data_IF_614349380366
#
_entry.id   IF_614349380366
#
_cell.length_a   1.000
_cell.length_b   1.000
_cell.length_c   1.000
_cell.angle_alpha   90.00
_cell.angle_beta   90.00
_cell.angle_gamma   90.00
#
_symmetry.space_group_name_H-M   'P 1'
#
loop_
_entity.id
_entity.type
_entity.pdbx_description
1 polymer ?
#
# COMPACT_ATOMS: atom_id res chain seq x y z
N UNK A 1 -21.00 8.61 -10.25
CA UNK A 1 -20.43 7.19 -9.96
C UNK A 1 -21.83 6.86 -9.03
N UNK A 2 -21.96 5.08 -8.82
CA UNK A 2 -23.85 5.04 -7.84
C UNK A 2 -23.13 4.68 -6.53
N UNK A 3 -23.89 4.67 -5.49
CA UNK A 3 -23.52 4.47 -4.56
C UNK A 3 -24.99 4.25 -3.77
N UNK A 4 -25.07 4.65 -2.17
CA UNK A 4 -26.55 4.37 -1.23
C UNK A 4 -27.39 5.02 -2.05
N UNK A 5 -28.56 4.92 -2.41
CA UNK A 5 -29.89 5.09 -2.49
C UNK A 5 -30.11 6.49 -1.88
N UNK A 6 -30.23 7.28 -1.79
CA UNK A 6 -30.85 8.33 -1.55
C UNK A 6 -32.63 8.96 -2.09
N UNK A 7 -33.29 8.31 -1.35
CA UNK A 7 -34.61 9.11 -1.82
C UNK A 7 -34.99 8.02 -2.96
N UNK A 8 -34.48 6.92 -3.65
CA UNK A 8 -34.87 6.37 -4.89
C UNK A 8 -33.38 6.81 -5.90
N UNK A 9 -33.01 7.47 -5.21
CA UNK A 9 -31.50 7.96 -6.21
C UNK A 9 -30.41 7.59 -5.97
N UNK A 10 -29.92 6.59 -6.99
CA UNK A 10 -28.20 5.85 -6.81
C UNK A 10 -27.19 6.45 -6.94
N UNK A 11 -27.43 8.03 -7.63
CA UNK A 11 -26.20 8.46 -8.64
C UNK A 11 -25.14 9.52 -7.38
N UNK A 12 -24.48 9.22 -7.25
CA UNK A 12 -23.29 10.48 -6.67
C UNK A 12 -22.40 10.87 -7.72
N UNK A 13 -22.55 11.87 -7.21
CA UNK A 13 -21.28 13.40 -8.21
C UNK A 13 -20.05 13.58 -7.41
N UNK A 14 -18.94 13.59 -7.66
CA UNK A 14 -17.44 13.82 -7.26
C UNK A 14 -17.62 15.37 -7.35
N UNK A 15 -17.30 16.17 -6.50
CA UNK A 15 -17.15 17.69 -5.93
C UNK A 15 -15.34 17.60 -6.35
N UNK A 16 -15.13 18.68 -6.64
CA UNK A 16 -13.59 19.26 -6.89
C UNK A 16 -12.62 18.62 -5.61
N UNK A 17 -13.31 18.71 -4.59
CA UNK A 17 -12.65 18.51 -3.20
C UNK A 17 -12.44 17.20 -3.09
N UNK A 18 -12.90 16.12 -3.74
CA UNK A 18 -12.73 14.67 -3.81
C UNK A 18 -14.06 14.01 -2.63
N UNK A 19 -15.00 14.61 -2.36
CA UNK A 19 -16.16 14.50 -1.53
C UNK A 19 -17.43 14.07 -2.75
N UNK A 20 -18.40 13.40 -2.41
CA UNK A 20 -19.21 12.76 -3.01
C UNK A 20 -21.07 13.81 -2.48
N UNK A 21 -21.49 13.92 -3.49
CA UNK A 21 -22.97 14.58 -3.11
C UNK A 21 -23.90 13.77 -4.10
N UNK A 22 -25.09 13.42 -3.34
CA UNK A 22 -25.97 12.63 -4.16
C UNK A 22 -26.38 13.68 -5.09
N UNK A 23 -26.82 13.10 -6.16
CA UNK A 23 -27.39 13.96 -7.50
C UNK A 23 -29.00 14.34 -6.89
N UNK A 24 -29.50 13.33 -6.39
CA UNK A 24 -31.02 14.06 -5.61
C UNK A 24 -31.13 15.07 -5.11
N UNK A 25 -29.44 16.12 -4.73
CA UNK A 25 -29.25 17.42 -3.86
C UNK A 25 -28.85 18.53 -4.98
N UNK A 26 -28.77 17.56 -6.59
CA UNK A 26 -27.92 18.62 -7.66
C UNK A 26 -28.83 18.83 -8.36
N UNK A 27 -29.24 19.75 -9.24
CA UNK A 27 -30.03 20.33 -10.27
C UNK A 27 -29.05 20.11 -11.35
N UNK A 28 -29.14 18.55 -11.71
CA UNK A 28 -28.19 18.40 -13.23
C UNK A 28 -28.80 18.71 -14.35
N UNK A 29 -29.73 18.67 -14.46
CA UNK A 29 -30.93 18.69 -15.53
C UNK A 29 -30.93 17.41 -16.21
N UNK A 30 -30.54 16.48 -16.10
CA UNK A 30 -31.05 14.69 -16.20
C UNK A 30 -31.28 13.98 -14.80
N UNK A 31 -32.04 12.79 -14.97
CA UNK A 31 -31.94 11.67 -13.88
C UNK A 31 -31.12 10.71 -14.07
N UNK A 32 -29.93 10.90 -14.78
CA UNK A 32 -29.11 10.28 -15.91
C UNK A 32 -27.55 10.22 -16.25
N UNK A 33 -27.03 9.88 -16.37
CA UNK A 33 -25.26 9.86 -16.83
C UNK A 33 -25.53 10.98 -18.13
N UNK A 34 -25.25 11.77 -18.19
CA UNK A 34 -24.93 12.60 -19.60
C UNK A 34 -24.03 12.96 -20.22
N UNK A 35 -22.91 11.94 -19.68
CA UNK A 35 -21.63 11.70 -20.75
C UNK A 35 -22.04 10.01 -20.51
N UNK A 36 -21.04 9.13 -21.27
CA UNK A 36 -21.41 7.80 -21.24
C UNK A 36 -20.35 7.64 -20.47
N UNK A 37 -20.90 6.73 -19.13
CA UNK A 37 -19.70 6.16 -18.29
C UNK A 37 -18.73 5.68 -19.11
N UNK A 38 -17.26 6.30 -17.89
CA UNK A 38 -16.32 5.98 -18.72
C UNK A 38 -15.99 3.80 -18.55
N UNK A 39 -15.96 3.67 -19.99
CA UNK A 39 -15.84 2.29 -20.23
C UNK A 39 -14.22 2.34 -19.95
N UNK A 40 -14.21 1.05 -18.80
CA UNK A 40 -12.80 0.45 -17.79
C UNK A 40 -12.38 -0.25 -19.34
N UNK A 41 -12.49 0.00 -20.14
CA UNK A 41 -11.80 -0.88 -21.33
C UNK A 41 -11.03 0.43 -22.81
N UNK A 42 -9.72 -0.10 -22.43
CA UNK A 42 -8.62 0.76 -23.39
C UNK A 42 -8.65 1.58 -23.54
N UNK A 43 -7.97 2.29 -22.84
CA UNK A 43 -7.27 3.81 -22.56
C UNK A 43 -6.16 3.72 -22.11
N UNK A 44 -4.65 3.75 -22.13
CA UNK A 44 -3.79 3.53 -21.34
C UNK A 44 -3.56 4.64 -20.28
N UNK A 45 -4.19 4.63 -19.18
CA UNK A 45 -3.60 5.23 -17.81
C UNK A 45 -2.99 5.00 -16.92
N UNK A 46 -2.13 5.50 -16.22
CA UNK A 46 -1.11 4.66 -15.28
C UNK A 46 -2.07 4.34 -14.31
N UNK A 47 -1.82 2.95 -14.41
CA UNK A 47 -2.26 2.56 -13.27
C UNK A 47 -2.15 3.03 -11.75
N UNK A 48 -3.62 3.12 -11.47
CA UNK A 48 -4.08 3.34 -10.32
C UNK A 48 -4.23 1.40 -9.88
N UNK A 49 -3.05 1.29 -9.83
CA UNK A 49 -4.00 -0.03 -9.08
C UNK A 49 -4.22 -0.12 -7.51
N UNK A 50 -6.01 -0.51 -7.26
CA UNK A 50 -6.12 -0.83 -5.49
C UNK A 50 -4.75 -0.79 -5.24
N UNK A 51 -4.91 0.05 -3.76
CA UNK A 51 -3.74 -0.34 -2.51
C UNK A 51 -4.75 -1.62 -1.74
N UNK A 52 -3.67 -2.36 -1.42
CA UNK A 52 -2.54 -2.57 -1.58
C UNK A 52 -1.64 -3.64 -2.83
N UNK A 53 -2.79 -3.97 -3.23
CA UNK A 53 -2.07 -4.40 -5.08
C UNK A 53 -2.95 -5.79 -4.74
N UNK A 54 -2.72 -6.77 -5.53
CA UNK A 54 -2.81 -8.52 -5.75
C UNK A 54 -1.55 -9.01 -4.92
N UNK A 55 -1.86 -10.31 -3.98
CA UNK A 55 -1.18 -10.67 -3.44
C UNK A 55 -1.07 -12.09 -3.98
N UNK A 56 0.34 -11.92 -4.57
CA UNK A 56 1.07 -12.59 -5.13
C UNK A 56 3.02 -12.32 -5.44
N UNK A 57 3.36 -13.66 -5.88
CA UNK A 57 5.28 -13.45 -5.80
C UNK A 57 5.40 -12.34 -7.46
N UNK A 58 4.79 -11.38 -7.58
CA UNK A 58 5.71 -10.79 -9.07
C UNK A 58 6.42 -9.74 -8.38
N UNK A 59 7.63 -9.78 -7.63
CA UNK A 59 9.08 -9.02 -7.08
C UNK A 59 9.41 -9.60 -8.20
N UNK A 60 10.18 -8.48 -8.92
CA UNK A 60 10.92 -8.67 -10.05
C UNK A 60 12.69 -9.11 -9.58
N UNK A 61 13.14 -9.75 -8.64
CA UNK A 61 14.25 -10.26 -8.51
C UNK A 61 13.74 -12.15 -7.78
N UNK A 62 12.21 -12.45 -8.17
CA UNK A 62 12.52 -13.89 -7.57
C UNK A 62 13.56 -14.63 -7.75
N UNK A 63 13.67 -15.50 -7.02
CA UNK A 63 14.62 -16.28 -7.78
C UNK A 63 16.01 -15.56 -7.96
N UNK A 64 16.57 -14.58 -8.13
CA UNK A 64 18.01 -13.97 -8.20
C UNK A 64 18.24 -13.02 -7.22
N UNK A 65 18.78 -13.58 -6.05
CA UNK A 65 18.76 -13.21 -5.03
C UNK A 65 20.32 -12.47 -4.68
N UNK A 66 21.15 -12.64 -5.82
CA UNK A 66 22.43 -11.96 -5.45
C UNK A 66 22.70 -10.18 -5.77
N UNK A 67 22.98 -9.88 -4.88
CA UNK A 67 23.65 -8.28 -5.16
C UNK A 67 22.66 -7.56 -4.61
N UNK A 68 22.78 -6.19 -4.82
CA UNK A 68 22.07 -5.18 -4.48
C UNK A 68 21.17 -4.71 -5.85
N UNK A 69 19.72 -4.18 -5.06
CA UNK A 69 18.45 -3.75 -5.64
C UNK A 69 19.15 -2.72 -6.32
N UNK A 70 18.00 -1.91 -7.29
CA UNK A 70 17.75 0.07 -7.47
C UNK A 70 17.40 0.38 -6.55
N UNK A 71 16.73 -0.36 -4.91
CA UNK A 71 16.43 0.82 -4.18
C UNK A 71 17.77 0.94 -2.93
N UNK A 72 18.53 0.37 -3.42
CA UNK A 72 19.89 0.42 -2.05
C UNK A 72 19.75 -1.05 -0.92
N UNK A 73 18.97 -1.61 -1.64
CA UNK A 73 18.41 -3.06 -0.23
C UNK A 73 19.26 -4.75 -1.33
N UNK A 74 19.67 -5.26 -0.27
CA UNK A 74 19.90 -6.43 -0.80
C UNK A 74 18.79 -7.00 -1.27
N UNK A 75 19.25 -7.90 -2.40
CA UNK A 75 18.11 -8.84 -2.77
C UNK A 75 17.23 -10.06 -2.29
N UNK A 76 15.77 -10.33 -2.49
CA UNK A 76 15.42 -11.15 -1.80
C UNK A 76 15.38 -10.76 -0.12
N UNK A 77 15.42 -9.69 0.29
CA UNK A 77 15.68 -9.66 1.92
C UNK A 77 13.64 -8.76 2.22
N UNK A 78 13.88 -8.68 2.84
CA UNK A 78 12.11 -8.02 3.45
C UNK A 78 12.16 -7.03 2.97
N UNK A 79 13.29 -5.76 3.46
CA UNK A 79 13.59 -4.74 3.11
C UNK A 79 13.32 -4.58 1.73
N UNK A 80 14.29 -5.39 0.80
CA UNK A 80 14.34 -5.40 -0.93
C UNK A 80 12.83 -5.60 -1.29
N UNK A 81 11.60 -6.08 -0.84
CA UNK A 81 10.82 -6.51 -1.04
C UNK A 81 9.53 -5.76 -0.73
N UNK A 82 9.45 -4.92 0.30
CA UNK A 82 8.95 -3.72 0.86
C UNK A 82 8.99 -2.45 0.11
N UNK A 83 10.23 -2.28 -0.30
CA UNK A 83 10.41 -1.09 -1.16
C UNK A 83 10.09 -1.01 -2.69
N UNK A 84 9.83 -2.17 -3.13
CA UNK A 84 9.44 -2.37 -4.41
C UNK A 84 8.27 -2.53 -4.23
N UNK A 85 7.42 -2.77 -3.02
CA UNK A 85 5.75 -2.89 -2.65
C UNK A 85 5.45 -1.47 -2.78
N UNK A 86 6.14 -1.10 -2.09
CA UNK A 86 5.88 0.75 -1.69
C UNK A 86 6.00 1.70 -3.34
N UNK A 87 7.40 1.24 -3.94
CA UNK A 87 7.63 2.12 -5.30
C UNK A 87 6.10 1.39 -6.52
N UNK A 88 6.43 0.12 -6.73
CA UNK A 88 5.12 0.18 -7.42
C UNK A 88 3.54 -0.49 -7.21
N UNK A 89 3.26 -0.08 -5.94
CA UNK A 89 1.78 -0.10 -5.75
C UNK A 89 1.67 1.46 -4.84
N UNK A 90 2.18 2.29 -4.01
CA UNK A 90 2.00 3.46 -4.34
C UNK A 90 2.59 4.55 -5.01
N UNK A 91 3.35 4.39 -6.06
CA UNK A 91 4.03 5.37 -7.13
C UNK A 91 4.80 6.31 -6.28
N UNK A 92 5.72 5.69 -5.16
CA UNK A 92 5.96 6.61 -4.38
C UNK A 92 8.12 6.57 -5.16
N UNK A 93 9.14 7.21 -4.94
CA UNK A 93 10.35 7.04 -5.58
C UNK A 93 11.35 6.58 -3.75
N UNK A 94 10.52 5.56 -3.13
CA UNK A 94 11.27 5.38 -2.19
C UNK A 94 12.63 4.48 -2.24
N UNK A 95 13.73 4.77 -1.58
CA UNK A 95 14.95 4.29 -1.60
C UNK A 95 15.39 3.88 0.14
N UNK A 96 16.47 3.03 -0.29
CA UNK A 96 17.38 3.30 1.19
C UNK A 96 17.43 4.74 2.09
N UNK A 97 17.67 5.30 1.08
CA UNK A 97 17.61 7.02 1.23
C UNK A 97 16.80 8.00 1.30
N UNK A 98 15.39 7.43 1.53
CA UNK A 98 13.99 7.89 0.96
C UNK A 98 14.01 9.25 2.32
N UNK A 99 13.51 10.68 1.63
CA UNK A 99 13.91 11.56 2.46
C UNK A 99 15.22 12.18 2.93
N UNK A 100 15.76 12.15 2.21
CA UNK A 100 17.53 12.01 2.99
C UNK A 100 17.87 11.36 4.03
N UNK A 101 17.52 10.40 4.47
CA UNK A 101 17.48 9.63 6.07
C UNK A 101 17.95 7.87 5.37
N UNK A 102 18.94 7.41 6.19
CA UNK A 102 19.54 6.09 5.63
C UNK A 102 17.98 4.73 6.61
N UNK A 103 17.32 4.31 5.83
CA UNK A 103 15.91 3.36 6.41
C UNK A 103 16.98 2.44 6.75
N UNK A 104 17.74 1.68 6.21
CA UNK A 104 18.63 0.72 6.72
C UNK A 104 17.88 -1.01 7.10
N UNK A 105 18.41 -1.58 7.72
CA UNK A 105 17.90 -2.68 8.27
C UNK A 105 16.40 -2.42 8.72
N UNK A 106 16.10 -3.42 8.69
CA UNK A 106 14.45 -3.57 9.10
C UNK A 106 14.00 -3.30 10.33
N UNK A 107 14.62 -3.57 11.66
CA UNK A 107 14.73 -2.50 12.83
C UNK A 107 15.08 -0.95 12.91
N UNK A 108 15.53 -0.62 11.88
CA UNK A 108 15.80 0.70 11.86
C UNK A 108 14.53 1.53 11.34
N UNK A 109 13.49 1.28 10.42
CA UNK A 109 12.70 1.50 9.73
C UNK A 109 11.96 2.38 10.49
N UNK A 110 11.21 2.16 11.81
CA UNK A 110 10.80 3.28 12.39
C UNK A 110 11.19 4.41 12.74
N UNK A 111 12.00 4.15 13.11
CA UNK A 111 13.08 5.53 13.67
C UNK A 111 13.12 6.25 12.42
N UNK A 112 13.69 5.57 11.13
CA UNK A 112 14.18 6.33 9.90
C UNK A 112 13.01 7.16 9.41
N UNK A 113 11.06 6.80 9.74
CA UNK A 113 10.18 6.93 9.29
C UNK A 113 10.13 8.05 10.31
N UNK A 114 9.99 8.09 11.55
CA UNK A 114 10.01 9.36 12.58
C UNK A 114 11.06 10.57 12.15
N UNK A 115 11.88 10.41 11.71
CA UNK A 115 12.86 11.60 11.72
C UNK A 115 12.45 11.90 10.08
N UNK A 116 11.78 10.90 9.47
CA UNK A 116 11.53 11.85 8.25
C UNK A 116 10.03 12.21 8.67
N UNK A 117 9.43 12.34 9.55
CA UNK A 117 7.86 12.79 9.57
C UNK A 117 7.07 11.69 8.62
N UNK A 118 7.19 10.42 9.01
CA UNK A 118 6.95 8.96 8.05
C UNK A 118 6.13 8.47 10.00
N UNK A 119 4.32 8.74 9.11
CA UNK A 119 3.78 8.41 10.74
C UNK A 119 4.02 6.90 11.16
N UNK A 120 4.40 6.32 12.38
CA UNK A 120 4.53 4.95 12.96
C UNK A 120 3.28 4.83 14.11
N UNK A 121 2.34 4.13 14.13
CA UNK A 121 1.26 3.97 14.97
C UNK A 121 1.05 2.19 15.29
N UNK A 122 0.62 1.96 16.00
CA UNK A 122 -0.62 0.66 16.20
C UNK A 122 -1.46 0.21 15.30
N UNK A 123 -1.91 1.28 14.36
CA UNK A 123 -3.01 0.97 13.66
C UNK A 123 -2.57 0.91 12.06
N UNK A 124 -2.73 -0.46 11.86
CA UNK A 124 -2.85 -1.51 10.42
C UNK A 124 -3.79 -0.25 9.30
N UNK A 125 -3.40 -0.13 8.01
CA UNK A 125 -3.98 0.41 7.46
C UNK A 125 -3.66 -0.61 5.82
N UNK A 126 -4.24 -0.97 5.22
CA UNK A 126 -3.43 -1.72 3.93
C UNK A 126 -2.76 -0.85 2.82
N UNK A 127 -1.93 -1.52 2.92
CA UNK A 127 -0.96 -0.90 2.39
C UNK A 127 0.70 0.15 3.02
N UNK A 128 -0.07 0.01 3.99
CA UNK A 128 1.11 0.37 5.16
C UNK A 128 2.04 -0.38 5.61
N UNK A 129 3.26 -0.30 5.83
CA UNK A 129 4.39 -1.46 6.21
C UNK A 129 4.24 -2.05 7.66
N UNK A 130 4.07 -3.17 7.32
CA UNK A 130 4.00 -3.97 9.14
C UNK A 130 5.68 -4.14 9.60
N UNK A 131 6.52 -3.65 10.48
CA UNK A 131 7.13 -3.24 10.98
C UNK A 131 7.56 -3.98 12.27
N UNK A 132 8.54 -4.61 12.83
CA UNK A 132 9.60 -5.10 13.97
C UNK A 132 10.63 -4.85 14.12
N UNK A 133 11.25 -4.86 16.01
CA UNK A 133 12.45 -4.88 15.57
C UNK A 133 13.22 -6.08 16.44
N UNK A 134 12.43 -7.09 16.10
CA UNK A 134 12.49 -8.73 16.89
C UNK A 134 13.74 -9.01 15.75
N UNK A 135 14.63 -9.70 16.83
CA UNK A 135 15.68 -10.53 15.35
C UNK A 135 16.60 -9.19 14.84
N UNK A 136 17.69 -9.95 14.87
CA UNK A 136 19.34 -8.77 14.83
C UNK A 136 18.98 -7.82 14.11
N UNK A 137 17.98 -7.83 12.79
CA UNK A 137 18.27 -7.18 12.05
C UNK A 137 16.40 -6.38 11.89
N UNK A 138 15.37 -6.98 12.79
CA UNK A 138 14.24 -7.05 12.81
C UNK A 138 13.55 -7.48 11.17
N UNK A 139 12.39 -7.18 11.13
CA UNK A 139 11.24 -7.94 9.80
C UNK A 139 10.56 -6.42 9.44
N UNK A 140 10.02 -6.50 8.01
CA UNK A 140 9.00 -5.65 7.57
C UNK A 140 8.54 -6.29 6.62
N UNK A 141 7.01 -6.36 6.75
CA UNK A 141 6.20 -6.85 5.40
C UNK A 141 5.34 -5.92 5.06
N UNK A 142 4.51 -5.87 4.22
CA UNK A 142 3.58 -5.16 3.29
C UNK A 142 2.23 -6.06 3.57
N UNK A 143 1.57 -4.65 4.02
CA UNK A 143 -0.30 -5.64 4.77
C UNK A 143 -1.31 -5.28 3.26
N UNK A 144 -1.24 -6.15 3.51
CA UNK A 144 -2.47 -6.74 2.37
C UNK A 144 -3.84 -6.73 2.81
N UNK A 145 -4.07 -6.82 3.66
CA UNK A 145 -5.69 -6.59 4.41
C UNK A 145 -5.50 -6.95 5.60
N UNK A 146 -6.65 -5.53 6.33
CA UNK A 146 -6.84 -5.92 7.59
C UNK A 146 -8.14 -6.42 7.97
N UNK A 147 -8.22 -7.51 8.80
CA UNK A 147 -9.61 -8.06 9.31
C UNK A 147 -9.67 -7.93 10.93
N UNK A 148 -10.82 -7.19 11.28
CA UNK A 148 -10.68 -7.28 12.77
C UNK A 148 -9.38 -6.54 13.60
N UNK A 149 -9.00 -7.68 14.65
CA UNK A 149 -7.74 -7.95 15.11
C UNK A 149 -6.72 -8.35 14.55
N UNK A 150 -6.57 -8.84 13.21
CA UNK A 150 -5.81 -9.38 12.20
C UNK A 150 -5.32 -8.52 11.38
N UNK A 151 -3.91 -8.80 10.65
CA UNK A 151 -3.63 -8.10 9.44
C UNK A 151 -3.14 -9.64 8.44
N UNK A 152 -3.09 -9.87 7.33
CA UNK A 152 -2.73 -10.03 6.14
C UNK A 152 -1.24 -9.84 5.78
N UNK A 153 -0.35 -9.98 5.70
CA UNK A 153 0.78 -9.68 5.50
C UNK A 153 1.08 -10.39 4.01
N UNK A 154 2.14 -9.64 3.07
CA UNK A 154 2.98 -10.15 2.03
C UNK A 154 4.65 -10.03 2.95
N UNK A 155 5.21 -11.46 2.44
CA UNK A 155 6.77 -10.82 3.19
C UNK A 155 7.85 -12.07 2.50
N UNK A 156 8.73 -11.21 1.95
CA UNK A 156 9.93 -12.04 1.32
C UNK A 156 11.00 -12.28 2.72
N UNK A 157 11.98 -13.77 3.07
CA UNK A 157 12.84 -14.00 3.54
C UNK A 157 12.54 -14.49 5.08
N UNK A 158 11.19 -14.08 5.80
CA UNK A 158 10.66 -14.97 6.43
C UNK A 158 10.90 -16.62 6.39
N UNK A 159 10.60 -17.54 5.28
CA UNK A 159 11.45 -18.48 4.68
C UNK A 159 12.31 -18.06 3.90
N UNK A 160 13.24 -18.59 3.86
CA UNK A 160 14.74 -18.18 3.17
C UNK A 160 14.86 -17.70 2.07
N UNK A 161 14.96 -16.76 1.16
CA UNK A 161 14.49 -16.09 -0.13
C UNK A 161 13.52 -16.59 -0.76
N UNK A 162 12.06 -16.79 0.06
CA UNK A 162 10.87 -17.21 -0.34
C UNK A 162 9.93 -15.49 -0.04
N UNK A 163 8.80 -15.43 -1.13
CA UNK A 163 7.70 -15.24 -0.43
C UNK A 163 7.02 -15.93 0.19
N UNK A 164 6.20 -15.24 0.97
CA UNK A 164 5.41 -15.90 1.77
C UNK A 164 4.01 -15.01 2.05
N UNK A 165 2.93 -15.57 2.72
CA UNK A 165 1.78 -14.65 3.07
C UNK A 165 1.67 -15.12 4.82
N UNK A 166 1.59 -14.43 5.65
CA UNK A 166 0.41 -14.76 7.25
C UNK A 166 -0.29 -13.95 7.46
N UNK A 167 -0.92 -14.56 8.35
CA UNK A 167 -2.00 -13.58 8.76
C UNK A 167 -1.54 -13.88 10.33
N UNK A 168 -1.75 -12.61 11.31
CA UNK A 168 -1.21 -12.78 12.28
C UNK A 168 -1.71 -11.54 13.11
N UNK A 169 -1.94 -11.78 14.66
CA UNK A 169 -2.39 -10.55 15.55
C UNK A 169 -2.00 -9.19 15.25
N UNK A 170 -3.04 -7.93 15.27
CA UNK A 170 -2.06 -6.53 14.55
C UNK A 170 -1.35 -6.26 15.45
N UNK A 171 -1.49 -6.80 16.82
CA UNK A 171 -0.29 -6.13 18.09
C UNK A 171 0.83 -6.70 17.62
N UNK A 172 1.33 -7.92 16.53
CA UNK A 172 2.07 -7.95 16.20
C UNK A 172 3.61 -6.80 16.12
N UNK A 173 3.09 -6.20 15.66
CA UNK A 173 3.50 -5.41 14.89
C UNK A 173 3.33 -3.69 14.82
N UNK A 174 4.41 -2.58 14.85
CA UNK A 174 4.55 -1.54 14.57
C UNK A 174 3.66 -0.76 12.85
N UNK A 175 3.45 -0.10 12.50
CA UNK A 175 2.69 0.32 11.32
C UNK A 175 3.08 1.77 10.53
N UNK A 176 4.44 1.32 10.01
CA UNK A 176 4.35 2.71 9.43
C UNK A 176 3.75 2.94 7.42
N UNK A 177 3.66 4.37 7.89
CA UNK A 177 2.29 5.22 6.63
C UNK A 177 2.99 5.67 5.51
N UNK A 178 3.58 5.42 4.61
CA UNK A 178 4.78 5.67 3.77
C UNK A 178 3.69 6.87 2.83
N UNK A 179 2.58 5.97 3.15
CA UNK A 179 1.49 7.14 1.96
C UNK A 179 -0.24 6.17 2.34
N UNK A 180 -0.83 6.76 3.05
CA UNK A 180 -1.73 6.70 3.09
C UNK A 180 -2.41 7.48 3.72
#
# INVERSE_FOLDING_TARGET
>A
TSGESIKGNSLWDKTTNGCYVSDYYLKTGSNGYVAGKCSTSGGSSPSTGSIPGPMKDDYPYKGSCSGIDKWNYYKCQCTSFVAWRINSRLGVKYTNMYKGVNWGNANTWDDAARRTGVPVNSKPVAGSVAQTNAGSYGHVAWVAKVSGNSVTIEEYNWTKNKYSTRTVPKSTFNYIHIKV
#
